data_IF_401884821819
#
_entry.id   IF_401884821819
#
_cell.length_a   1.000
_cell.length_b   1.000
_cell.length_c   1.000
_cell.angle_alpha   90.00
_cell.angle_beta   90.00
_cell.angle_gamma   90.00
#
_symmetry.space_group_name_H-M   'P 1'
#
loop_
_entity.id
_entity.type
_entity.pdbx_description
1 polymer ?
#
# COMPACT_ATOMS: atom_id res chain seq x y z
N UNK A 1 26.20 -13.75 18.11
CA UNK A 1 26.05 -12.71 17.50
C UNK A 1 24.42 -13.10 17.76
N UNK A 2 23.58 -11.73 18.77
CA UNK A 2 22.34 -12.23 18.40
C UNK A 2 21.60 -11.40 17.33
N UNK A 3 21.07 -12.22 16.51
CA UNK A 3 20.14 -11.15 15.32
C UNK A 3 19.45 -10.21 16.01
N UNK A 4 19.90 -9.18 14.74
CA UNK A 4 18.61 -7.83 15.12
C UNK A 4 16.94 -8.15 14.97
N UNK A 5 16.57 -7.88 15.75
CA UNK A 5 14.94 -8.29 15.65
C UNK A 5 14.76 -7.63 14.44
N UNK A 6 13.21 -7.84 13.93
CA UNK A 6 12.91 -7.96 12.44
C UNK A 6 12.34 -6.89 12.96
N UNK A 7 12.20 -5.89 11.68
CA UNK A 7 11.66 -4.47 11.77
C UNK A 7 10.06 -4.53 11.69
N UNK A 8 9.86 -4.02 12.52
CA UNK A 8 8.73 -3.87 12.40
C UNK A 8 7.48 -2.57 12.32
N UNK A 9 6.66 -3.03 11.05
CA UNK A 9 6.45 -2.11 10.30
C UNK A 9 4.54 -1.92 10.14
N UNK A 10 4.04 -0.92 10.61
CA UNK A 10 2.28 -0.80 10.65
C UNK A 10 2.01 -0.97 9.20
N UNK A 11 0.56 -1.65 8.85
CA UNK A 11 -0.16 -1.75 7.56
C UNK A 11 -1.42 -1.21 8.42
N UNK A 12 -1.79 0.44 7.81
CA UNK A 12 -3.28 0.72 8.14
C UNK A 12 -3.98 0.67 6.67
N UNK A 13 -5.13 0.56 7.28
CA UNK A 13 -6.20 -0.01 5.95
C UNK A 13 -7.05 -0.79 5.99
N UNK A 14 -7.91 -1.17 4.87
CA UNK A 14 -8.27 -2.12 4.18
C UNK A 14 -7.86 -3.66 4.27
N UNK A 15 -8.88 -4.34 5.12
CA UNK A 15 -9.17 -6.20 4.51
C UNK A 15 -10.21 -6.46 4.03
N UNK A 16 -9.85 -7.29 2.94
CA UNK A 16 -11.49 -7.29 2.11
C UNK A 16 -11.40 -8.68 1.53
N UNK A 17 -12.74 -9.11 0.97
CA UNK A 17 -12.41 -10.20 -0.01
C UNK A 17 -12.53 -9.23 -1.11
N UNK A 18 -11.85 -9.79 -2.63
CA UNK A 18 -11.93 -9.69 -4.18
C UNK A 18 -12.67 -10.54 -4.69
N UNK A 19 -13.95 -9.98 -4.98
CA UNK A 19 -14.93 -10.95 -5.04
C UNK A 19 -14.97 -11.19 -6.92
N UNK A 20 -13.97 -12.15 -7.54
CA UNK A 20 -14.20 -12.14 -9.08
C UNK A 20 -15.41 -13.43 -9.86
N UNK A 21 -15.43 -13.18 -11.07
CA UNK A 21 -16.39 -14.47 -11.40
C UNK A 21 -15.75 -15.58 -10.97
N UNK A 22 -14.63 -16.04 -11.13
CA UNK A 22 -13.56 -17.52 -11.19
C UNK A 22 -13.48 -17.60 -9.44
N UNK A 23 -13.99 -16.79 -8.46
CA UNK A 23 -13.70 -17.11 -7.04
C UNK A 23 -13.35 -15.86 -6.13
N UNK A 24 -13.15 -15.66 -4.99
CA UNK A 24 -13.02 -15.00 -4.06
C UNK A 24 -11.33 -14.61 -3.51
N UNK A 25 -10.75 -13.98 -3.70
CA UNK A 25 -9.42 -13.99 -3.18
C UNK A 25 -9.22 -12.27 -2.12
N UNK A 26 -8.36 -13.12 -1.04
CA UNK A 26 -8.21 -11.93 -0.03
C UNK A 26 -7.57 -10.74 -0.36
N UNK A 27 -8.18 -9.76 -0.24
CA UNK A 27 -7.45 -8.04 -0.69
C UNK A 27 -7.42 -6.99 -0.16
N UNK A 28 -7.08 -5.80 -0.46
CA UNK A 28 -6.46 -4.80 0.44
C UNK A 28 -4.84 -4.50 0.43
N UNK A 29 -5.17 -3.24 -0.59
CA UNK A 29 -3.51 -2.68 -0.49
C UNK A 29 -2.69 -2.67 0.84
N UNK A 30 -3.28 -2.49 2.08
CA UNK A 30 -2.18 -2.49 3.28
C UNK A 30 -2.07 -4.38 3.60
N UNK A 31 -3.09 -4.57 3.57
CA UNK A 31 -2.92 -5.91 3.49
C UNK A 31 -1.69 -6.98 2.88
N UNK A 32 -2.12 -6.65 1.46
CA UNK A 32 -1.21 -7.51 0.70
C UNK A 32 0.19 -6.93 0.95
N UNK A 33 0.77 -5.65 1.30
CA UNK A 33 1.66 -4.79 1.72
C UNK A 33 2.23 -6.10 3.24
N UNK A 34 1.67 -6.05 4.13
CA UNK A 34 1.72 -6.71 5.61
C UNK A 34 1.97 -8.12 4.17
N UNK A 35 1.51 -8.90 3.80
CA UNK A 35 1.71 -10.00 3.56
C UNK A 35 3.32 -10.29 2.81
N UNK A 36 3.60 -9.07 1.68
CA UNK A 36 4.49 -8.94 1.09
C UNK A 36 6.00 -8.45 2.24
N UNK A 37 5.71 -7.66 3.32
CA UNK A 37 6.87 -7.56 4.40
C UNK A 37 6.95 -8.53 5.46
N UNK A 38 5.86 -9.60 5.56
CA UNK A 38 6.18 -11.11 6.13
C UNK A 38 7.46 -11.94 5.73
N UNK A 39 7.07 -11.69 4.04
CA UNK A 39 7.50 -12.79 3.25
C UNK A 39 9.15 -12.28 3.46
N UNK A 40 9.47 -11.07 3.72
CA UNK A 40 10.78 -9.94 3.43
C UNK A 40 11.58 -10.40 5.13
N UNK A 41 11.11 -10.73 5.94
CA UNK A 41 11.31 -11.77 7.00
C UNK A 41 11.24 -10.14 8.36
N UNK A 42 10.31 -9.41 7.74
CA UNK A 42 9.72 -7.95 8.66
C UNK A 42 8.99 -8.72 9.74
N UNK A 43 8.34 -7.84 10.38
CA UNK A 43 7.30 -7.75 11.57
C UNK A 43 6.07 -6.78 11.12
N UNK A 44 5.37 -7.25 10.19
CA UNK A 44 4.31 -6.38 9.68
C UNK A 44 2.83 -6.56 11.46
N UNK A 45 2.40 -5.77 11.44
CA UNK A 45 1.25 -5.26 12.12
C UNK A 45 0.19 -4.70 11.39
N UNK A 46 -0.83 -5.39 10.76
CA UNK A 46 -1.94 -4.75 10.48
C UNK A 46 -3.19 -4.77 10.98
N UNK A 47 -3.76 -3.04 10.98
CA UNK A 47 -4.09 -2.22 12.17
C UNK A 47 -5.38 -2.52 10.98
N UNK A 48 -6.93 -3.29 11.21
CA UNK A 48 -7.98 -3.27 10.45
C UNK A 48 -8.76 -3.59 11.22
N UNK A 49 -10.05 -4.09 10.34
CA UNK A 49 -11.44 -4.38 11.38
C UNK A 49 -11.79 -5.39 9.98
N UNK A 50 -12.39 -6.45 10.56
CA UNK A 50 -13.10 -7.63 9.23
C UNK A 50 -14.49 -7.86 10.69
N UNK A 51 -15.78 -8.23 9.95
CA UNK A 51 -16.88 -8.54 10.15
C UNK A 51 -16.70 -9.58 11.29
N UNK A 52 -17.80 -9.83 12.50
CA UNK A 52 -17.80 -10.80 13.25
C UNK A 52 -18.90 -11.79 12.15
N UNK A 53 -18.56 -12.06 11.00
CA UNK A 53 -19.19 -12.80 10.62
C UNK A 53 -18.17 -14.28 9.70
N UNK A 54 -18.96 -14.78 8.55
CA UNK A 54 -18.21 -16.04 8.02
C UNK A 54 -17.22 -15.92 7.27
N UNK A 55 -17.11 -14.42 6.57
CA UNK A 55 -16.03 -13.56 5.80
C UNK A 55 -14.65 -13.23 6.15
N UNK A 56 -15.12 -12.89 7.63
CA UNK A 56 -14.40 -12.45 8.80
C UNK A 56 -13.18 -13.79 9.37
N UNK A 57 -13.96 -15.06 9.94
CA UNK A 57 -13.51 -15.65 10.30
C UNK A 57 -12.68 -16.25 9.29
N UNK A 58 -13.37 -16.26 7.74
CA UNK A 58 -12.54 -17.38 6.62
C UNK A 58 -11.01 -16.45 6.25
N UNK A 59 -11.22 -15.23 6.39
CA UNK A 59 -9.93 -14.30 6.06
C UNK A 59 -8.86 -14.23 7.40
N UNK A 60 -9.10 -14.07 8.47
CA UNK A 60 -8.27 -14.46 9.74
C UNK A 60 -7.95 -15.46 9.56
N UNK A 61 -8.53 -16.88 9.12
CA UNK A 61 -7.73 -18.28 9.32
C UNK A 61 -6.79 -18.17 7.95
N UNK A 62 -7.08 -17.52 7.04
CA UNK A 62 -6.27 -17.06 5.95
C UNK A 62 -5.18 -16.94 6.22
N UNK A 63 -5.22 -15.81 6.83
CA UNK A 63 -3.87 -14.90 7.46
C UNK A 63 -3.37 -15.71 8.40
N UNK A 64 -3.69 -16.41 9.04
CA UNK A 64 -3.14 -16.97 10.30
C UNK A 64 -2.41 -18.11 9.77
N UNK A 65 -3.16 -19.19 8.55
CA UNK A 65 -2.42 -19.92 7.80
C UNK A 65 -1.03 -19.53 7.18
N UNK A 66 -0.81 -18.20 6.87
CA UNK A 66 -0.32 -17.81 5.80
C UNK A 66 1.41 -16.97 7.14
N UNK A 67 1.11 -17.01 7.97
CA UNK A 67 1.99 -16.83 9.38
C UNK A 67 1.96 -15.23 9.51
N UNK A 68 0.68 -14.57 9.79
CA UNK A 68 0.27 -13.19 10.01
C UNK A 68 -0.32 -13.19 10.76
N UNK A 69 0.54 -12.04 11.59
CA UNK A 69 -0.79 -11.43 12.79
C UNK A 69 -1.84 -11.07 12.66
N UNK A 70 -2.51 -11.54 13.16
CA UNK A 70 -4.18 -10.95 13.16
C UNK A 70 -4.54 -10.30 14.43
N UNK A 71 -3.41 -10.06 15.56
CA UNK A 71 -4.11 -9.01 17.07
C UNK A 71 -4.32 -7.54 16.79
N UNK A 72 -4.13 -7.60 15.77
CA UNK A 72 -4.90 -5.62 15.92
C UNK A 72 -5.57 -5.79 14.43
N UNK A 73 -5.98 -6.74 14.36
CA UNK A 73 -7.45 -6.98 12.98
C UNK A 73 -8.65 -6.75 13.93
N UNK A 74 -9.29 -5.66 14.00
CA UNK A 74 -10.42 -6.06 15.08
C UNK A 74 -11.62 -6.69 14.38
N UNK A 75 -12.53 -7.34 15.31
CA UNK A 75 -13.62 -8.42 14.58
C UNK A 75 -14.93 -7.46 15.50
N UNK A 76 -15.31 -6.87 14.65
CA UNK A 76 -16.50 -5.89 14.65
C UNK A 76 -17.90 -6.33 14.69
N UNK A 77 -19.06 -6.17 14.90
CA UNK A 77 -20.59 -7.05 15.38
C UNK A 77 -21.17 -6.29 14.62
N UNK A 78 -21.34 -5.04 14.34
CA UNK A 78 -22.21 -3.96 13.29
C UNK A 78 -22.12 -4.07 12.06
N UNK A 79 -20.89 -4.12 11.14
CA UNK A 79 -20.41 -3.94 10.02
C UNK A 79 -20.30 -5.57 9.51
N UNK A 80 -20.71 -5.54 8.49
CA UNK A 80 -20.21 -7.01 7.81
C UNK A 80 -18.61 -6.71 6.90
N UNK A 81 -17.87 -7.87 6.58
CA UNK A 81 -16.76 -7.82 6.52
C UNK A 81 -16.73 -7.40 5.18
N UNK A 82 -15.49 -6.55 4.25
CA UNK A 82 -15.62 -5.69 3.38
C UNK A 82 -15.61 -6.54 1.99
N UNK A 83 -15.98 -6.07 0.92
CA UNK A 83 -16.32 -7.14 -0.34
C UNK A 83 -15.98 -6.23 -1.37
N UNK A 84 -14.69 -6.42 -2.24
CA UNK A 84 -15.28 -5.54 -3.61
C UNK A 84 -15.87 -6.32 -5.03
N UNK A 85 -16.82 -6.21 -5.25
CA UNK A 85 -16.98 -6.71 -6.44
C UNK A 85 -16.52 -6.97 -7.66
N UNK A 86 -16.51 -7.35 -8.57
CA UNK A 86 -15.82 -6.84 -9.94
C UNK A 86 -16.94 -7.61 -10.93
N UNK A 87 -17.58 -6.93 -11.85
CA UNK A 87 -18.35 -7.24 -12.75
C UNK A 87 -17.63 -7.04 -14.09
N UNK A 88 -17.81 -7.52 -14.84
CA UNK A 88 -17.21 -7.42 -16.42
C UNK A 88 -18.02 -6.82 -17.04
N UNK A 89 -18.33 -5.47 -17.61
CA UNK A 89 -19.06 -5.30 -18.71
C UNK A 89 -19.45 -5.69 -19.83
N UNK A 90 -20.55 -5.21 -20.89
CA UNK A 90 -20.33 -6.28 -22.30
C UNK A 90 -19.07 -5.85 -23.12
N UNK A 91 -17.99 -5.37 -23.12
CA UNK A 91 -16.88 -5.33 -24.03
C UNK A 91 -15.92 -6.11 -23.13
N UNK A 92 -15.93 -6.65 -21.72
CA UNK A 92 -14.90 -7.60 -21.18
C UNK A 92 -14.36 -6.71 -20.27
N UNK A 93 -14.66 -5.52 -19.89
CA UNK A 93 -13.85 -4.47 -19.34
C UNK A 93 -14.35 -4.58 -17.36
N UNK A 94 -13.32 -5.06 -16.48
CA UNK A 94 -13.72 -4.95 -15.39
C UNK A 94 -14.46 -3.88 -14.52
N UNK A 95 -15.10 -3.80 -14.00
CA UNK A 95 -15.48 -2.89 -13.02
C UNK A 95 -15.83 -3.27 -11.68
N UNK A 96 -15.32 -2.00 -11.03
CA UNK A 96 -14.99 -2.31 -9.12
C UNK A 96 -16.29 -1.33 -8.93
N UNK A 97 -16.68 -2.19 -7.72
CA UNK A 97 -17.50 -1.84 -6.45
C UNK A 97 -17.11 -2.29 -5.28
N UNK A 98 -16.85 -1.22 -4.63
CA UNK A 98 -16.17 -1.35 -2.76
C UNK A 98 -17.67 -1.20 -2.07
N UNK A 99 -17.77 -1.96 -1.37
CA UNK A 99 -19.11 -2.02 -0.83
C UNK A 99 -18.68 -0.73 0.73
N UNK A 100 -19.71 -0.16 0.87
CA UNK A 100 -20.30 0.76 1.90
C UNK A 100 -20.93 0.82 2.59
N UNK A 101 -21.76 0.63 4.08
CA UNK A 101 -20.45 0.66 5.26
C UNK A 101 -19.86 -0.55 5.70
N UNK A 102 -18.58 -1.18 5.74
CA UNK A 102 -18.19 -2.00 5.65
C UNK A 102 -17.19 -2.03 7.14
N UNK A 103 -16.57 -3.60 7.52
CA UNK A 103 -15.90 -3.84 8.82
C UNK A 103 -15.06 -2.28 9.01
N UNK A 104 -14.02 -2.45 8.02
CA UNK A 104 -12.40 -1.39 7.88
C UNK A 104 -12.93 -0.06 7.72
N UNK A 105 -13.91 0.55 7.67
CA UNK A 105 -14.31 1.66 7.46
C UNK A 105 -14.56 2.21 9.68
N UNK A 106 -14.29 1.37 10.33
CA UNK A 106 -14.29 1.94 11.69
C UNK A 106 -13.26 0.50 12.51
N UNK A 107 -12.41 0.91 11.80
CA UNK A 107 -11.20 0.32 12.63
C UNK A 107 -10.99 1.43 13.44
N UNK A 108 -11.33 2.60 14.08
CA UNK A 108 -10.73 3.06 15.27
C UNK A 108 -11.80 2.53 16.32
N UNK A 109 -12.71 2.08 16.12
CA UNK A 109 -14.16 1.44 17.08
C UNK A 109 -13.23 0.70 18.25
N UNK A 110 -11.90 0.03 17.95
CA UNK A 110 -11.56 -1.05 18.50
C UNK A 110 -10.39 -0.10 19.78
N UNK A 111 -10.01 0.61 19.64
CA UNK A 111 -8.99 1.15 20.23
C UNK A 111 -7.41 0.30 20.39
N UNK A 112 -7.83 -1.23 20.21
CA UNK A 112 -6.54 -1.84 20.66
C UNK A 112 -5.22 -1.63 19.42
N UNK A 113 -5.60 -1.20 18.28
CA UNK A 113 -4.80 -0.62 17.68
C UNK A 113 -3.85 -0.13 18.30
N UNK A 114 -3.89 1.10 19.42
CA UNK A 114 -2.66 1.94 19.91
C UNK A 114 -1.77 1.26 20.50
N UNK A 115 -1.82 0.03 20.91
CA UNK A 115 -0.69 -0.94 21.17
C UNK A 115 0.07 -1.53 20.24
N UNK A 116 -0.40 -1.22 18.73
CA UNK A 116 0.53 -2.01 17.57
C UNK A 116 1.60 -1.16 17.22
N UNK A 117 1.96 0.72 17.66
CA UNK A 117 2.99 1.53 17.71
C UNK A 117 4.16 0.93 18.51
N UNK A 118 4.18 -0.32 19.57
CA UNK A 118 5.22 -0.14 20.20
C UNK A 118 6.36 -0.98 19.44
N UNK A 119 7.39 -0.17 19.42
CA UNK A 119 8.28 -0.90 18.52
C UNK A 119 8.35 -0.63 17.18
N UNK A 120 7.55 0.05 16.58
CA UNK A 120 7.53 0.03 15.71
C UNK A 120 7.75 1.53 14.69
N UNK A 121 8.79 1.23 13.78
CA UNK A 121 9.79 1.86 12.67
C UNK A 121 9.47 2.56 11.80
N UNK A 122 8.17 1.86 11.03
CA UNK A 122 7.42 2.67 10.20
C UNK A 122 5.80 1.92 9.53
N UNK A 123 5.06 3.08 9.53
CA UNK A 123 3.74 2.93 8.95
C UNK A 123 3.53 3.13 7.65
N UNK A 124 2.73 2.05 6.65
CA UNK A 124 2.11 1.78 5.77
C UNK A 124 1.04 2.43 5.37
N UNK A 125 0.20 3.71 4.58
CA UNK A 125 -1.46 3.88 4.65
C UNK A 125 -1.53 4.25 3.60
N UNK A 126 -2.85 4.05 3.22
CA UNK A 126 -3.30 4.10 1.62
C UNK A 126 -5.09 5.58 1.83
N UNK A 127 -5.12 5.84 1.15
CA UNK A 127 -6.10 6.89 1.19
C UNK A 127 -7.79 5.97 1.09
N UNK A 128 -7.23 5.18 1.16
CA UNK A 128 -9.60 4.16 0.47
C UNK A 128 -9.23 4.55 2.31
N UNK A 129 -9.01 3.94 3.15
CA UNK A 129 -9.52 3.25 5.07
C UNK A 129 -9.48 4.78 5.36
N UNK A 130 -9.00 5.99 4.93
CA UNK A 130 -9.19 7.53 5.63
C UNK A 130 -10.79 7.75 4.91
N UNK A 131 -11.62 7.21 4.45
CA UNK A 131 -12.88 8.13 4.16
C UNK A 131 -13.47 7.94 4.45
N UNK A 132 -13.41 7.67 5.76
CA UNK A 132 -14.15 7.90 7.09
C UNK A 132 -13.78 8.77 8.15
N UNK A 133 -14.59 9.46 8.90
CA UNK A 133 -13.69 10.74 9.74
C UNK A 133 -12.93 9.69 10.83
N UNK A 134 -13.40 8.58 11.53
CA UNK A 134 -13.04 7.88 12.52
C UNK A 134 -11.99 7.23 12.10
N UNK A 135 -11.03 7.07 10.97
CA UNK A 135 -10.32 6.13 10.53
C UNK A 135 -9.30 7.34 10.47
N UNK A 136 -9.72 8.59 9.75
CA UNK A 136 -8.81 9.51 9.83
C UNK A 136 -8.43 9.74 11.56
N UNK A 137 -8.99 9.99 12.18
CA UNK A 137 -8.72 9.95 13.15
C UNK A 137 -7.56 9.32 14.04
N UNK A 138 -7.82 7.91 13.73
CA UNK A 138 -7.34 6.89 14.31
C UNK A 138 -5.70 7.16 13.58
N UNK A 139 -6.13 7.64 12.36
CA UNK A 139 -4.53 7.11 11.49
C UNK A 139 -3.86 8.58 11.53
N UNK A 140 -4.22 9.54 12.10
CA UNK A 140 -3.48 10.62 13.09
C UNK A 140 -2.70 10.44 14.07
N UNK A 141 -3.61 10.26 14.82
CA UNK A 141 -3.01 9.59 15.78
C UNK A 141 -2.10 8.75 16.41
N UNK A 142 -2.07 7.85 15.21
CA UNK A 142 -0.96 6.78 14.48
C UNK A 142 0.72 7.62 14.26
N UNK A 143 0.26 8.62 12.95
CA UNK A 143 1.26 9.54 12.13
C UNK A 143 1.65 10.15 13.28
N UNK A 144 0.85 10.49 14.37
CA UNK A 144 1.67 11.37 15.36
C UNK A 144 3.14 10.89 16.39
N UNK A 145 2.77 9.31 16.14
CA UNK A 145 3.73 8.66 16.44
C UNK A 145 5.36 9.37 16.18
N UNK A 146 6.40 9.38 17.49
CA UNK A 146 8.10 10.26 16.81
C UNK A 146 8.39 9.37 16.47
N UNK A 147 9.13 9.42 15.71
CA UNK A 147 10.33 8.84 14.83
C UNK A 147 9.95 7.48 13.82
N UNK A 148 8.11 7.62 13.43
CA UNK A 148 7.79 6.93 12.77
C UNK A 148 8.06 7.07 11.03
N UNK A 149 8.67 6.25 10.44
CA UNK A 149 8.24 6.84 8.99
C UNK A 149 7.09 6.38 8.24
N UNK A 150 6.54 7.50 8.36
CA UNK A 150 5.26 7.67 7.75
C UNK A 150 5.49 7.67 5.72
N UNK A 151 5.22 6.54 5.31
CA UNK A 151 4.88 6.25 3.72
C UNK A 151 3.30 6.40 3.21
N UNK A 152 3.32 6.75 2.46
CA UNK A 152 1.59 6.50 1.95
C UNK A 152 1.78 5.93 0.51
N UNK A 153 1.15 4.69 0.42
CA UNK A 153 0.90 4.43 -1.06
C UNK A 153 -0.26 4.99 -1.17
N UNK A 154 -0.24 5.95 -2.03
CA UNK A 154 -1.57 7.00 -2.51
C UNK A 154 -2.85 6.09 -2.96
N UNK A 155 -2.51 4.99 -4.15
CA UNK A 155 -3.31 4.18 -4.41
C UNK A 155 -4.93 4.29 -4.73
N UNK A 156 -5.41 5.28 -5.50
CA UNK A 156 -6.53 6.02 -5.81
C UNK A 156 -7.68 4.87 -5.95
N UNK A 157 -8.20 4.86 -5.50
CA UNK A 157 -9.51 4.00 -5.98
C UNK A 157 -11.19 4.57 -6.22
N UNK A 158 -11.73 5.00 -7.60
CA UNK A 158 -12.91 5.52 -7.72
C UNK A 158 -14.00 4.95 -6.91
N UNK A 159 -15.18 5.62 -6.35
CA UNK A 159 -15.28 6.89 -6.08
C UNK A 159 -14.44 7.57 -5.34
N UNK A 160 -14.01 6.89 -4.06
CA UNK A 160 -13.42 7.60 -3.05
C UNK A 160 -11.70 8.00 -3.20
N UNK A 161 -11.47 8.52 -4.52
CA UNK A 161 -10.14 8.96 -4.47
C UNK A 161 -10.63 10.54 -4.59
N UNK A 162 -10.60 11.05 -3.63
CA UNK A 162 -11.32 12.65 -3.54
C UNK A 162 -10.00 13.34 -3.10
N UNK A 163 -9.85 14.25 -4.09
CA UNK A 163 -8.55 14.85 -4.55
C UNK A 163 -7.90 15.73 -3.35
N UNK A 164 -8.91 16.53 -2.56
CA UNK A 164 -8.36 17.15 -1.72
C UNK A 164 -8.15 16.33 -0.35
N UNK A 165 -8.75 15.60 0.04
CA UNK A 165 -8.67 14.31 0.98
C UNK A 165 -7.23 13.48 0.77
N UNK A 166 -6.98 13.17 -0.65
CA UNK A 166 -5.73 12.34 -0.82
C UNK A 166 -4.58 13.73 -0.34
N UNK A 167 -4.67 14.56 -0.66
CA UNK A 167 -3.93 15.99 -0.76
C UNK A 167 -3.13 16.26 1.01
N UNK A 168 -4.24 16.16 1.46
CA UNK A 168 -4.39 16.01 2.69
C UNK A 168 -3.81 15.25 3.30
N UNK A 169 -4.02 14.15 3.59
CA UNK A 169 -3.01 12.95 4.35
C UNK A 169 -2.14 12.81 3.11
N UNK A 170 -1.55 13.28 2.46
CA UNK A 170 -0.21 13.21 1.62
C UNK A 170 0.96 14.43 2.66
N UNK A 171 0.33 15.23 2.91
CA UNK A 171 1.43 16.58 3.89
C UNK A 171 1.54 15.58 5.38
N UNK A 172 1.34 14.26 5.80
CA UNK A 172 1.71 13.64 6.61
C UNK A 172 2.58 12.74 6.30
N UNK A 173 3.06 12.52 5.03
CA UNK A 173 3.64 11.25 4.99
C UNK A 173 5.17 11.91 4.66
N UNK A 174 6.45 10.89 4.78
CA UNK A 174 7.98 11.36 4.77
C UNK A 174 8.14 11.04 3.33
N UNK A 175 7.18 9.86 3.10
CA UNK A 175 7.15 9.44 1.78
C UNK A 175 5.50 9.46 1.06
N UNK A 176 6.07 9.97 -0.27
CA UNK A 176 4.65 9.59 -1.32
C UNK A 176 5.28 8.76 -2.55
N UNK A 177 4.11 6.87 -1.91
CA UNK A 177 4.85 6.33 -3.74
C UNK A 177 3.31 6.09 -4.25
N UNK A 178 3.15 6.58 -5.59
CA UNK A 178 2.48 6.76 -6.47
C UNK A 178 2.65 6.01 -7.53
N UNK A 179 1.69 5.76 -8.81
CA UNK A 179 2.07 5.46 -9.91
C UNK A 179 2.34 6.54 -11.09
N UNK A 180 2.24 6.64 -12.08
CA UNK A 180 2.38 7.68 -13.15
C UNK A 180 1.06 8.51 -13.30
N UNK A 181 0.01 7.38 -13.62
CA UNK A 181 -1.84 8.13 -13.73
C UNK A 181 -1.98 9.02 -12.41
N UNK A 182 -2.04 8.36 -11.19
CA UNK A 182 -2.30 9.12 -10.16
C UNK A 182 -1.34 10.29 -9.81
N UNK A 183 0.31 10.31 -10.30
CA UNK A 183 0.82 11.51 -10.17
C UNK A 183 -0.03 12.51 -10.98
N UNK A 184 -0.32 12.19 -12.65
CA UNK A 184 -1.04 13.09 -13.22
C UNK A 184 -1.88 13.61 -12.76
N UNK A 185 -2.91 12.89 -12.02
CA UNK A 185 -4.26 13.49 -11.79
C UNK A 185 -3.81 13.84 -10.66
N UNK A 186 -2.92 13.80 -9.61
CA UNK A 186 -2.86 15.01 -8.49
C UNK A 186 -2.26 15.75 -8.45
N UNK A 187 -1.00 15.80 -9.58
CA UNK A 187 -0.50 17.13 -10.21
C UNK A 187 -1.35 17.66 -11.26
N UNK A 188 -2.32 17.25 -11.72
CA UNK A 188 -2.85 17.94 -12.87
C UNK A 188 -1.78 18.17 -14.19
N UNK A 189 -0.93 17.58 -14.04
CA UNK A 189 0.38 17.48 -15.64
C UNK A 189 0.45 16.54 -15.62
N UNK A 190 0.69 16.39 -17.08
CA UNK A 190 1.38 15.31 -18.15
C UNK A 190 2.32 15.17 -17.81
N UNK A 191 3.46 13.97 -18.70
CA UNK A 191 4.12 14.19 -18.80
C UNK A 191 5.17 14.85 -19.78
N UNK A 192 6.20 15.58 -19.85
CA UNK A 192 7.01 16.45 -20.53
C UNK A 192 7.95 15.39 -21.62
N UNK A 193 8.81 16.11 -22.82
CA UNK A 193 9.18 15.51 -23.59
C UNK A 193 10.69 15.38 -22.71
N UNK A 194 11.26 14.36 -23.44
CA UNK A 194 12.85 13.71 -22.03
C UNK A 194 12.69 11.98 -21.91
N UNK A 195 13.79 11.71 -21.19
CA UNK A 195 13.73 10.75 -20.55
C UNK A 195 12.61 10.42 -19.65
N UNK A 196 12.06 9.18 -19.65
CA UNK A 196 11.24 8.64 -18.33
C UNK A 196 11.48 9.81 -17.48
N UNK A 197 11.78 9.03 -16.50
CA UNK A 197 12.57 9.71 -15.33
C UNK A 197 12.34 11.57 -15.51
N UNK A 198 13.02 11.91 -16.14
CA UNK A 198 13.27 13.57 -16.44
C UNK A 198 11.38 13.42 -17.08
N UNK A 199 10.93 13.18 -17.56
CA UNK A 199 9.66 13.61 -17.99
C UNK A 199 8.39 13.65 -16.88
N UNK A 200 9.09 13.71 -15.71
CA UNK A 200 8.04 13.23 -14.49
C UNK A 200 8.19 14.43 -13.60
N UNK A 201 9.47 15.04 -13.32
CA UNK A 201 10.29 16.14 -12.57
C UNK A 201 8.67 16.98 -12.41
N UNK A 202 8.45 17.75 -13.88
CA UNK A 202 7.50 18.77 -13.43
C UNK A 202 6.46 18.42 -12.14
N UNK A 203 5.69 17.71 -12.75
CA UNK A 203 4.74 16.69 -12.59
C UNK A 203 5.13 16.74 -10.89
N UNK A 204 5.81 16.07 -10.24
CA UNK A 204 6.81 15.36 -9.03
C UNK A 204 7.06 16.93 -8.52
N UNK A 205 7.20 18.01 -8.91
CA UNK A 205 7.56 18.91 -7.99
C UNK A 205 6.17 19.67 -7.59
N UNK A 206 5.21 19.88 -8.37
CA UNK A 206 4.25 20.54 -8.31
C UNK A 206 3.14 20.15 -7.53
N UNK A 207 3.49 18.21 -7.10
CA UNK A 207 2.45 17.75 -6.11
C UNK A 207 3.60 17.95 -4.81
N UNK A 208 5.08 17.99 -4.41
CA UNK A 208 5.62 18.05 -3.96
C UNK A 208 5.39 19.84 -3.11
N UNK A 209 5.19 20.45 -3.77
CA UNK A 209 4.69 22.00 -3.54
C UNK A 209 3.38 21.98 -2.70
N UNK A 210 2.59 21.30 -3.31
CA UNK A 210 1.08 20.94 -3.13
C UNK A 210 1.01 20.45 -1.70
N UNK A 211 1.78 19.49 -1.24
CA UNK A 211 1.77 18.58 -0.48
C UNK A 211 2.54 18.85 0.83
N UNK A 212 3.48 19.83 0.78
CA UNK A 212 5.57 19.76 1.37
C UNK A 212 5.86 18.57 1.67
N UNK A 213 5.32 16.95 0.95
CA UNK A 213 6.49 15.77 1.05
C UNK A 213 7.09 16.09 0.07
N UNK A 214 8.89 16.21 0.60
CA UNK A 214 9.63 16.34 -0.14
C UNK A 214 10.96 14.81 -0.72
N UNK A 215 10.09 13.84 -0.72
CA UNK A 215 10.23 12.84 -1.01
C UNK A 215 9.13 11.64 -2.13
N UNK A 216 9.56 12.06 -3.17
CA UNK A 216 8.13 10.84 -3.66
C UNK A 216 8.46 9.73 -4.57
N UNK A 217 8.02 9.14 -4.64
CA UNK A 217 8.53 7.49 -5.41
C UNK A 217 7.55 7.48 -5.90
N UNK A 218 7.72 7.26 -7.90
CA UNK A 218 6.79 7.07 -9.09
C UNK A 218 7.04 5.74 -9.78
N UNK A 219 6.16 4.64 -9.72
CA UNK A 219 6.64 3.55 -10.72
C UNK A 219 5.79 3.80 -12.00
N UNK A 220 6.33 3.47 -12.62
CA UNK A 220 6.07 2.82 -14.07
C UNK A 220 5.83 1.82 -14.83
N UNK A 221 5.39 0.55 -14.16
CA UNK A 221 5.55 -0.77 -14.34
C UNK A 221 6.59 -1.26 -15.08
N UNK A 222 6.74 -1.66 -16.43
CA UNK A 222 7.80 -2.17 -16.87
C UNK A 222 8.88 -0.78 -17.03
N UNK A 223 8.85 0.33 -17.36
CA UNK A 223 9.67 1.09 -17.20
C UNK A 223 10.26 1.74 -15.66
N UNK A 224 10.00 0.75 -14.51
CA UNK A 224 11.01 0.72 -13.17
C UNK A 224 10.10 1.27 -12.12
N UNK A 225 11.23 2.25 -11.83
CA UNK A 225 10.40 2.99 -10.61
C UNK A 225 11.77 4.65 -10.22
N UNK A 226 10.93 5.81 -10.06
CA UNK A 226 11.96 7.25 -9.53
C UNK A 226 11.77 7.13 -8.59
N UNK A 227 12.27 7.70 -7.79
CA UNK A 227 12.53 8.46 -6.67
C UNK A 227 13.07 9.33 -6.73
N UNK A 228 12.10 10.63 -5.95
CA UNK A 228 12.61 11.82 -6.22
C UNK A 228 12.97 12.27 -4.45
N UNK A 229 14.16 13.14 -4.68
CA UNK A 229 14.30 13.89 -3.06
C UNK A 229 14.56 15.01 -2.88
N UNK A 230 14.55 15.79 -2.52
CA UNK A 230 14.54 17.33 -2.49
C UNK A 230 15.90 17.85 -3.63
N UNK A 231 15.02 17.58 -4.88
CA UNK A 231 14.74 17.96 -6.26
C UNK A 231 16.06 16.96 -6.87
N UNK A 232 16.99 16.16 -5.82
CA UNK A 232 17.73 15.13 -6.95
C UNK A 232 16.49 13.75 -7.53
N UNK A 233 17.11 13.13 -8.34
CA UNK A 233 16.07 12.12 -9.05
C UNK A 233 17.34 10.62 -8.96
N UNK A 234 16.44 9.87 -9.13
CA UNK A 234 16.97 8.38 -8.76
C UNK A 234 16.11 7.38 -9.79
N UNK A 235 16.76 7.09 -10.68
CA UNK A 235 15.75 5.87 -11.54
C UNK A 235 16.35 4.57 -11.41
N UNK A 236 15.30 3.38 -11.23
CA UNK A 236 15.83 2.27 -11.50
C UNK A 236 14.90 1.03 -12.48
N UNK A 237 15.46 0.58 -13.55
CA UNK A 237 14.65 -0.42 -14.38
C UNK A 237 13.81 -1.37 -14.05
N UNK A 238 12.56 -1.70 -13.92
CA UNK A 238 11.93 -2.84 -14.08
C UNK A 238 12.58 -4.33 -14.62
N UNK A 239 13.24 -5.13 -13.97
CA UNK A 239 13.40 -6.50 -14.89
C UNK A 239 12.61 -7.03 -15.80
N UNK A 240 12.80 -7.55 -16.45
CA UNK A 240 12.03 -8.01 -18.02
C UNK A 240 11.82 -9.01 -17.98
N UNK A 241 10.14 -9.73 -17.60
CA UNK A 241 9.69 -10.27 -16.97
C UNK A 241 7.99 -10.97 -18.20
N UNK A 242 7.29 -12.17 -18.19
CA UNK A 242 6.38 -12.09 -18.80
C UNK A 242 5.18 -12.11 -17.65
N UNK A 243 4.28 -10.86 -18.22
CA UNK A 243 3.61 -10.24 -16.89
C UNK A 243 2.50 -11.58 -17.05
N UNK A 244 2.13 -11.99 -15.76
CA UNK A 244 0.43 -13.05 -15.67
C UNK A 244 -0.49 -12.39 -14.93
N UNK A 245 0.03 -11.56 -13.98
CA UNK A 245 -1.38 -10.77 -13.07
C UNK A 245 -0.68 -9.39 -12.76
N UNK A 246 -1.32 -8.60 -12.70
CA UNK A 246 -0.78 -7.02 -12.45
C UNK A 246 -0.94 -6.47 -10.32
N UNK A 247 -1.99 -7.71 -10.19
CA UNK A 247 -2.51 -7.69 -8.73
C UNK A 247 -2.09 -7.72 -7.81
N UNK A 248 -1.31 -6.45 -6.63
CA UNK A 248 -0.05 -6.90 -5.71
C UNK A 248 0.73 -6.49 -6.27
N UNK A 249 1.33 -6.24 -7.30
CA UNK A 249 2.79 -5.81 -8.06
C UNK A 249 3.23 -4.60 -7.18
N UNK A 250 2.28 -4.00 -7.33
CA UNK A 250 2.32 -2.27 -6.55
C UNK A 250 2.67 -2.19 -4.95
N UNK A 251 1.57 -3.04 -4.49
CA UNK A 251 2.20 -3.47 -2.89
C UNK A 251 3.39 -3.91 -2.54
N UNK A 252 3.62 -5.21 -3.29
CA UNK A 252 5.30 -5.42 -3.06
C UNK A 252 6.17 -5.00 -3.56
N UNK A 253 6.21 -4.21 -4.82
CA UNK A 253 6.66 -2.62 -4.55
C UNK A 253 7.08 -1.89 -3.18
N UNK A 254 5.43 -1.71 -2.36
CA UNK A 254 5.72 -1.16 -1.42
C UNK A 254 6.24 -1.21 0.06
N UNK A 255 6.21 -2.52 0.09
CA UNK A 255 6.65 -3.82 0.75
C UNK A 255 8.24 -3.64 1.13
N UNK A 256 9.13 -3.92 -0.30
CA UNK A 256 10.54 -3.85 -0.28
C UNK A 256 11.26 -2.56 -0.18
N UNK A 257 10.13 -1.44 -0.89
CA UNK A 257 10.88 -0.21 -0.54
C UNK A 257 10.67 0.07 0.80
N UNK A 258 9.81 0.13 1.46
CA UNK A 258 9.84 0.49 2.98
C UNK A 258 10.22 -0.29 3.92
N UNK A 259 10.75 -1.67 3.65
CA UNK A 259 11.68 -2.20 4.46
C UNK A 259 13.22 -1.94 4.07
N UNK A 260 13.26 -1.26 2.47
CA UNK A 260 14.85 -0.94 1.81
C UNK A 260 14.91 0.39 3.02
N UNK A 261 14.42 1.07 2.86
CA UNK A 261 14.48 2.07 3.69
C UNK A 261 14.65 2.24 4.85
N UNK A 262 14.79 1.36 5.65
CA UNK A 262 14.59 0.80 7.10
C UNK A 262 16.51 0.18 7.44
N UNK A 263 16.35 -0.42 6.15
CA UNK A 263 17.68 -1.56 6.34
C UNK A 263 18.86 -0.46 5.68
N UNK A 264 18.77 0.06 4.49
CA UNK A 264 19.50 0.86 4.19
C UNK A 264 19.54 2.65 3.32
N UNK A 265 19.29 3.44 4.40
CA UNK A 265 18.31 4.94 3.98
C UNK A 265 19.38 5.59 2.88
N UNK A 266 20.37 5.30 2.91
CA UNK A 266 21.25 5.97 2.24
C UNK A 266 21.50 5.57 0.15
N UNK A 267 21.45 4.41 0.38
CA UNK A 267 21.16 3.81 -0.96
C UNK A 267 19.98 3.79 -1.65
N UNK A 268 19.33 4.97 -2.18
CA UNK A 268 17.74 4.86 -3.19
C UNK A 268 17.81 4.22 -4.39
N UNK A 269 19.23 4.21 -5.16
CA UNK A 269 19.24 2.81 -5.86
C UNK A 269 19.08 1.56 -5.62
N UNK A 270 20.06 1.06 -5.05
CA UNK A 270 19.50 -0.21 -4.59
C UNK A 270 18.07 -0.54 -4.17
N UNK A 271 17.17 0.50 -3.23
CA UNK A 271 16.05 0.26 -2.65
C UNK A 271 15.01 0.03 -4.03
N UNK A 272 15.60 0.65 -4.83
CA UNK A 272 14.45 1.09 -6.28
C UNK A 272 14.49 -0.62 -6.82
N UNK A 273 15.97 -1.13 -6.79
CA UNK A 273 16.15 -2.31 -7.49
C UNK A 273 15.34 -3.37 -7.17
N UNK A 274 15.66 -3.27 -5.99
CA UNK A 274 15.23 -4.52 -5.08
C UNK A 274 13.55 -4.48 -4.90
N UNK A 275 12.69 -2.88 -5.18
CA UNK A 275 11.54 -2.93 -5.05
C UNK A 275 10.91 -3.36 -6.50
N UNK A 276 11.65 -2.67 -7.50
CA UNK A 276 11.42 -3.29 -8.79
C UNK A 276 11.84 -4.95 -8.95
N UNK A 277 12.28 -5.52 -8.86
CA UNK A 277 12.39 -7.07 -8.67
C UNK A 277 10.79 -7.82 -8.21
N UNK A 278 10.57 -7.11 -6.66
CA UNK A 278 9.66 -7.70 -6.22
C UNK A 278 8.72 -7.69 -6.89
N UNK A 279 8.36 -6.91 -7.28
CA UNK A 279 6.92 -5.92 -8.09
C UNK A 279 6.73 -6.71 -9.11
N UNK A 280 7.98 -6.83 -10.17
CA UNK A 280 8.32 -7.85 -11.15
C UNK A 280 8.04 -9.13 -11.02
N UNK A 281 9.05 -9.62 -9.71
CA UNK A 281 8.50 -11.01 -9.45
C UNK A 281 6.55 -11.44 -9.09
N UNK A 282 5.94 -10.85 -8.30
CA UNK A 282 5.07 -11.02 -8.08
C UNK A 282 3.48 -10.59 -9.38
N UNK A 283 4.13 -9.62 -10.27
CA UNK A 283 3.32 -9.39 -11.30
C UNK A 283 3.81 -10.82 -12.72
N UNK A 284 4.69 -11.68 -12.63
CA UNK A 284 4.58 -13.13 -12.95
C UNK A 284 4.41 -14.08 -12.52
N UNK A 285 3.11 -13.97 -11.37
CA UNK A 285 2.74 -14.87 -10.94
C UNK A 285 1.37 -14.60 -10.66
N UNK A 286 0.11 -15.43 -10.29
CA UNK A 286 -1.26 -15.44 -10.06
C UNK A 286 -1.72 -14.39 -8.69
N UNK A 287 -2.27 -13.34 -8.93
CA UNK A 287 -3.14 -12.89 -7.61
C UNK A 287 -1.90 -11.65 -6.90
N UNK A 288 -2.59 -11.30 -5.73
CA UNK A 288 -1.84 -10.28 -5.08
C UNK A 288 -0.87 -10.57 -4.04
N UNK A 289 -1.48 -11.74 -3.59
CA UNK A 289 -0.62 -12.47 -1.95
C UNK A 289 0.13 -14.10 -3.51
N UNK A 290 1.00 -13.87 -4.14
CA UNK A 290 1.39 -15.48 -4.43
C UNK A 290 2.38 -16.52 -3.34
N UNK A 291 2.98 -17.32 -3.63
CA UNK A 291 3.78 -18.00 -2.79
C UNK A 291 4.97 -17.95 -3.37
N UNK A 292 6.32 -17.07 -2.75
CA UNK A 292 7.47 -17.29 -3.91
C UNK A 292 8.43 -17.24 -3.38
N UNK A 293 9.80 -17.63 -3.68
CA UNK A 293 10.94 -17.47 -2.81
C UNK A 293 11.68 -16.40 -3.44
N UNK A 294 12.13 -15.66 -2.36
CA UNK A 294 13.10 -14.70 -2.63
C UNK A 294 14.16 -15.03 -3.65
N UNK A 295 14.88 -14.42 -4.49
CA UNK A 295 15.93 -14.84 -5.69
C UNK A 295 17.30 -14.31 -4.85
#
# INVERSE_FOLDING_TARGET
>A
MRSRPPHRILCFGEVLWDCLPTGRLPGGAPLNVAYHLSRLGADPRMISAVGADALGDEILSYLTARGLDTTFIHRQRRLPTGVVTVALNASGQPSYTIEEPVAWDDIAGAGEWRAAVLGAEAIVFGSLAARTAANRGALDELLATPKLLRVMDVNLRAPFDERELVLALATRADWLKLNEHELAVLSGRAPVAGSWAESLRPAIEVLAAATGCRRICVTGGERGAVAWSDGALVHAAAPEIIVQDTIGAGDAFTAAFVLGLLKAPGDTHAILEHACALGALVASLPGGQPDYQLP
#
